data_IF_768219952743
#
_entry.id   IF_768219952743
#
_cell.length_a   1.000
_cell.length_b   1.000
_cell.length_c   1.000
_cell.angle_alpha   90.00
_cell.angle_beta   90.00
_cell.angle_gamma   90.00
#
_symmetry.space_group_name_H-M   'P 1'
#
loop_
_entity.id
_entity.type
_entity.pdbx_description
1 polymer ?
#
# COMPACT_ATOMS: atom_id res chain seq x y z
N UNK A 1 -0.33 1.38 20.34
CA UNK A 1 0.03 0.25 20.64
C UNK A 1 1.16 0.35 19.77
N UNK A 2 1.26 0.18 18.44
CA UNK A 2 2.70 -0.26 17.91
C UNK A 2 3.61 0.95 17.90
N UNK A 3 3.36 2.49 18.38
CA UNK A 3 4.93 3.27 18.73
C UNK A 3 5.10 3.19 20.41
N UNK A 4 3.64 2.53 21.03
CA UNK A 4 4.32 2.18 22.53
C UNK A 4 4.97 1.62 23.00
N UNK A 5 5.10 0.45 21.84
CA UNK A 5 6.09 -0.70 21.69
C UNK A 5 7.36 -0.50 20.84
N UNK A 6 7.43 0.75 20.72
CA UNK A 6 8.57 1.18 19.76
C UNK A 6 8.85 0.87 18.85
N UNK A 7 7.82 0.10 17.95
CA UNK A 7 7.64 -0.19 16.93
C UNK A 7 8.14 1.12 15.86
N UNK A 8 8.48 1.37 14.36
CA UNK A 8 9.13 1.92 14.00
C UNK A 8 8.68 1.85 12.71
N UNK A 9 8.34 0.19 12.28
CA UNK A 9 7.48 0.35 10.39
C UNK A 9 6.59 -0.34 10.78
N UNK A 10 5.70 -0.10 9.27
CA UNK A 10 4.28 -0.94 9.50
C UNK A 10 4.42 -1.61 7.90
N UNK A 11 4.09 -3.18 7.62
CA UNK A 11 3.15 -3.34 6.33
C UNK A 11 1.80 -2.91 6.21
N UNK A 12 1.31 -2.39 4.59
CA UNK A 12 0.26 -2.42 4.70
C UNK A 12 -0.24 -2.46 3.13
N UNK A 13 -1.53 -3.06 3.04
CA UNK A 13 -1.70 -3.36 1.67
C UNK A 13 -1.30 -4.43 1.39
N UNK A 14 -0.76 -4.95 2.22
CA UNK A 14 -0.39 -6.90 1.55
C UNK A 14 -1.45 -7.53 0.82
N UNK A 15 -0.65 -8.43 -0.16
CA UNK A 15 -1.81 -8.74 -1.65
C UNK A 15 -2.38 -9.89 -0.68
N UNK A 16 -2.28 -10.77 0.53
CA UNK A 16 -3.24 -11.59 0.97
C UNK A 16 -4.24 -10.83 1.44
N UNK A 17 -4.09 -9.51 2.10
CA UNK A 17 -5.30 -9.09 2.70
C UNK A 17 -5.89 -8.20 1.72
N UNK A 18 -5.69 -7.95 0.41
CA UNK A 18 -6.24 -7.07 -0.46
C UNK A 18 -6.87 -8.36 -1.09
N UNK A 19 -6.83 -9.36 -1.35
CA UNK A 19 -7.20 -10.29 -2.37
C UNK A 19 -7.89 -11.39 -1.70
N UNK A 20 -7.41 -11.60 -0.47
CA UNK A 20 -8.15 -13.01 0.37
C UNK A 20 -9.55 -12.12 1.13
N UNK A 21 -8.54 -11.22 1.89
CA UNK A 21 -9.66 -10.75 3.52
C UNK A 21 -10.31 -9.71 2.88
N UNK A 22 -10.42 -9.33 1.73
CA UNK A 22 -11.04 -7.79 1.04
C UNK A 22 -10.97 -6.62 1.27
N UNK A 23 -9.69 -6.59 1.88
CA UNK A 23 -9.01 -5.03 2.27
C UNK A 23 -9.00 -4.10 0.61
N UNK A 24 -9.70 -3.40 0.93
CA UNK A 24 -9.86 -2.17 -0.42
C UNK A 24 -8.82 -1.36 -0.73
N UNK A 25 -8.27 -0.83 -1.63
CA UNK A 25 -7.39 0.10 -1.68
C UNK A 25 -7.71 1.53 -1.17
N UNK A 26 -8.77 1.96 -0.48
CA UNK A 26 -9.01 2.92 -0.04
C UNK A 26 -8.86 2.77 1.81
N UNK A 27 -8.91 1.63 1.70
CA UNK A 27 -8.72 1.38 3.25
C UNK A 27 -6.97 1.26 3.64
N UNK A 28 -6.42 0.58 2.63
CA UNK A 28 -4.92 0.41 3.03
C UNK A 28 -4.60 1.70 2.78
N UNK A 29 -4.82 2.82 1.95
CA UNK A 29 -4.54 4.30 2.08
C UNK A 29 -4.75 5.09 3.18
N UNK A 30 -5.90 5.05 3.94
CA UNK A 30 -6.66 5.47 5.30
C UNK A 30 -5.87 4.88 5.93
N UNK A 31 -5.17 3.69 6.27
CA UNK A 31 -4.42 3.09 7.35
C UNK A 31 -2.75 3.43 7.21
N UNK A 32 -2.72 3.78 5.73
CA UNK A 32 -1.19 4.40 5.11
C UNK A 32 -0.59 5.74 5.73
N UNK A 33 -1.80 6.38 5.70
CA UNK A 33 -1.87 7.83 5.65
C UNK A 33 -1.74 8.02 7.01
N UNK A 34 -2.61 7.16 7.92
CA UNK A 34 -2.72 7.76 9.76
C UNK A 34 -1.26 7.18 10.16
N UNK A 35 -0.79 5.92 9.65
CA UNK A 35 0.76 5.40 10.38
C UNK A 35 1.61 6.77 10.05
N UNK A 36 1.50 6.93 8.66
CA UNK A 36 2.91 8.53 8.53
C UNK A 36 2.88 9.40 9.21
N UNK A 37 1.37 9.65 9.30
CA UNK A 37 0.93 10.82 10.09
C UNK A 37 1.31 10.67 11.29
N UNK A 38 1.18 9.81 12.16
CA UNK A 38 2.30 9.47 13.02
C UNK A 38 3.54 8.99 13.65
N UNK A 39 3.82 9.51 12.08
CA UNK A 39 5.85 8.98 11.95
C UNK A 39 6.45 7.56 11.77
N UNK A 40 5.20 6.58 11.09
CA UNK A 40 5.98 5.47 11.23
C UNK A 40 6.23 5.23 9.45
N UNK A 41 7.15 4.61 9.31
CA UNK A 41 7.89 4.40 7.96
C UNK A 41 6.37 2.96 7.58
N UNK A 42 6.19 3.61 6.37
CA UNK A 42 5.24 2.36 6.09
C UNK A 42 5.89 1.94 4.33
N UNK A 43 5.11 0.47 4.88
CA UNK A 43 5.91 -0.82 3.53
C UNK A 43 4.85 -1.06 3.06
N UNK A 44 4.52 0.09 2.21
CA UNK A 44 2.75 0.26 1.02
C UNK A 44 3.09 -1.18 -0.74
N UNK A 45 2.18 -2.06 0.12
CA UNK A 45 2.15 -3.08 -1.05
C UNK A 45 1.06 -2.79 -2.27
N UNK A 46 2.39 -3.35 -3.72
CA UNK A 46 1.34 -2.79 -4.68
C UNK A 46 1.67 -4.61 -5.78
N UNK A 47 0.56 -4.82 -6.44
CA UNK A 47 0.97 -6.29 -7.44
C UNK A 47 -0.86 -6.52 -7.87
N UNK A 48 -0.40 -6.97 -9.03
CA UNK A 48 -1.26 -7.42 -9.78
C UNK A 48 -1.56 -8.96 -9.80
N UNK A 49 -2.58 -9.75 -10.09
CA UNK A 49 -2.57 -10.64 -10.11
C UNK A 49 -2.50 -11.29 -11.62
N UNK A 50 -2.35 -12.84 -11.50
CA UNK A 50 -1.87 -13.58 -12.83
C UNK A 50 -2.70 -13.41 -13.89
N UNK A 51 -3.86 -13.08 -13.80
CA UNK A 51 -5.25 -12.49 -14.25
C UNK A 51 -5.29 -11.41 -15.22
N UNK A 52 -5.13 -10.43 -14.01
CA UNK A 52 -4.96 -8.78 -14.90
C UNK A 52 -3.77 -9.08 -15.22
N UNK A 53 -2.36 -9.29 -15.24
CA UNK A 53 -1.38 -9.54 -16.23
C UNK A 53 -1.36 -9.69 -17.53
N UNK A 54 -2.14 -10.95 -17.86
CA UNK A 54 -2.01 -11.70 -18.48
C UNK A 54 -3.78 -10.55 -19.98
N UNK A 55 -4.21 -9.86 -19.23
CA UNK A 55 -5.31 -9.10 -19.74
C UNK A 55 -4.36 -7.74 -19.95
N UNK A 56 -2.80 -7.87 -20.03
CA UNK A 56 -2.03 -6.35 -19.79
C UNK A 56 -2.54 -5.18 -19.13
N UNK A 57 -3.39 -5.65 -18.04
CA UNK A 57 -3.42 -4.17 -16.62
C UNK A 57 -2.24 -4.09 -16.01
N UNK A 58 -1.09 -4.83 -15.67
CA UNK A 58 -0.39 -4.85 -14.97
C UNK A 58 -0.54 -3.10 -14.40
N UNK A 59 0.06 -2.42 -15.54
CA UNK A 59 0.03 -0.78 -15.00
C UNK A 59 -1.03 -0.12 -14.23
N UNK A 60 -2.27 -0.75 -15.14
CA UNK A 60 -3.75 0.00 -13.95
C UNK A 60 -3.82 -0.27 -13.04
N UNK A 61 -3.47 -1.55 -12.52
CA UNK A 61 -3.85 -2.00 -11.34
C UNK A 61 -3.22 -1.72 -10.17
N UNK A 62 -1.42 -1.36 -10.78
CA UNK A 62 -0.31 -1.02 -9.48
C UNK A 62 -0.47 0.23 -9.74
N UNK A 63 -1.05 1.26 -10.65
CA UNK A 63 -1.34 2.68 -10.36
C UNK A 63 -2.72 3.04 -9.85
N UNK A 64 -3.23 2.47 -9.81
CA UNK A 64 -4.89 2.54 -9.16
C UNK A 64 -4.60 2.34 -7.64
N UNK A 65 -3.76 1.38 -7.09
CA UNK A 65 -3.45 1.02 -5.97
C UNK A 65 -2.71 2.45 -5.45
N UNK A 66 -1.55 2.95 -6.07
CA UNK A 66 -0.92 3.88 -5.53
C UNK A 66 -1.73 5.10 -6.04
N UNK A 67 -2.61 5.69 -6.48
CA UNK A 67 -3.33 6.53 -6.87
C UNK A 67 -4.42 6.50 -5.60
N UNK A 68 -4.84 5.58 -4.85
CA UNK A 68 -5.48 5.82 -3.93
C UNK A 68 -4.52 6.40 -2.21
N UNK A 69 -3.45 5.63 -2.45
CA UNK A 69 -2.61 6.55 -1.57
C UNK A 69 -2.34 7.88 -1.91
N UNK A 70 -1.76 8.47 -2.82
CA UNK A 70 -1.79 9.63 -3.06
C UNK A 70 -3.23 10.38 -2.99
N UNK A 71 -3.91 10.17 -3.13
CA UNK A 71 -5.54 11.39 -2.85
C UNK A 71 -5.76 11.26 -1.30
N UNK A 72 -5.15 10.01 -0.53
CA UNK A 72 -4.97 10.23 1.02
C UNK A 72 -4.18 10.96 1.51
N UNK A 73 -2.75 11.38 0.67
CA UNK A 73 -1.50 12.43 1.56
C UNK A 73 -1.67 13.23 0.66
N UNK A 74 -2.41 13.48 -0.36
CA UNK A 74 -1.83 14.87 -1.38
C UNK A 74 -0.82 15.34 -1.39
N UNK A 75 -0.41 16.68 -1.42
CA UNK A 75 0.29 16.94 -2.15
C UNK A 75 2.00 16.94 -0.95
N UNK A 76 1.67 16.50 0.14
CA UNK A 76 2.78 16.60 1.39
C UNK A 76 3.97 15.58 1.23
N UNK A 77 4.67 15.87 0.15
CA UNK A 77 6.35 15.89 0.27
C UNK A 77 6.60 14.77 1.09
N UNK A 78 6.27 15.72 2.61
CA UNK A 78 7.10 15.11 3.89
C UNK A 78 6.27 13.75 4.45
N UNK A 79 5.51 13.47 3.63
CA UNK A 79 4.57 11.90 4.23
C UNK A 79 5.57 11.20 3.53
N UNK A 80 5.29 11.12 2.01
CA UNK A 80 6.33 9.98 1.01
C UNK A 80 7.68 9.73 1.63
N UNK A 81 8.39 10.97 2.26
CA UNK A 81 10.01 10.42 2.81
C UNK A 81 9.69 9.23 3.40
N UNK A 82 8.73 8.56 3.81
CA UNK A 82 8.48 7.58 5.20
C UNK A 82 7.72 6.45 4.69
N UNK A 83 7.42 6.57 2.82
CA UNK A 83 6.67 5.04 1.81
C UNK A 83 8.39 4.33 1.41
N UNK A 84 7.94 2.99 1.59
CA UNK A 84 8.80 2.13 1.13
C UNK A 84 7.72 1.45 0.46
N UNK A 85 7.87 1.67 -1.41
CA UNK A 85 6.53 0.82 -2.42
C UNK A 85 7.47 -0.61 -2.16
N UNK A 86 6.66 -1.51 -2.20
CA UNK A 86 6.81 -3.26 -2.12
C UNK A 86 5.84 -3.62 -3.58
N UNK A 87 6.48 -3.65 -4.63
CA UNK A 87 6.35 -4.45 -5.87
C UNK A 87 5.88 -6.00 -5.24
N UNK A 88 4.37 -6.24 -5.34
CA UNK A 88 4.69 -7.52 -5.27
C UNK A 88 3.46 -8.57 -5.96
N UNK A 89 4.29 -9.14 -7.50
CA UNK A 89 3.40 -9.67 -8.69
C UNK A 89 2.78 -10.85 -7.95
N UNK A 90 1.51 -11.08 -7.66
CA UNK A 90 0.48 -11.34 -6.73
C UNK A 90 0.41 -13.06 -7.34
N UNK A 91 1.01 -13.08 -8.94
CA UNK A 91 1.23 -14.26 -9.91
C UNK A 91 2.73 -14.99 -8.93
N UNK A 92 3.52 -14.36 -8.47
CA UNK A 92 4.90 -15.16 -8.06
C UNK A 92 4.58 -15.17 -6.53
N UNK A 93 4.05 -14.74 -5.61
CA UNK A 93 3.96 -15.14 -4.03
C UNK A 93 2.86 -16.52 -3.50
#
# INVERSE_FOLDING_TARGET
>A
MLLDMDLSHVIIGHSERRRIMGETNEQSAKKARRALEKGMIVIFCIGETLDERKANKTMDVNIAQLEALNNELGDTKKLWKNVVIAYEPVWSI
#
